data_IF_658171345222
#
_entry.id   IF_658171345222
#
_cell.length_a   1.000
_cell.length_b   1.000
_cell.length_c   1.000
_cell.angle_alpha   90.00
_cell.angle_beta   90.00
_cell.angle_gamma   90.00
#
_symmetry.space_group_name_H-M   'P 1'
#
loop_
_entity.id
_entity.type
_entity.pdbx_description
1 polymer ?
#
# COMPACT_ATOMS: atom_id res chain seq x y z
N UNK A 1 19.97 32.42 -36.36
CA UNK A 1 18.93 33.88 -35.93
C UNK A 1 17.90 33.63 -35.06
N UNK A 2 17.02 32.50 -34.30
CA UNK A 2 16.53 31.86 -33.68
C UNK A 2 17.05 31.82 -32.08
N UNK A 3 18.21 31.10 -32.36
CA UNK A 3 19.10 30.03 -31.02
C UNK A 3 19.60 32.03 -30.65
N UNK A 4 20.13 32.51 -30.81
CA UNK A 4 20.71 33.86 -30.39
C UNK A 4 19.54 34.15 -29.72
N UNK A 5 18.57 34.67 -30.31
CA UNK A 5 17.59 35.28 -29.56
C UNK A 5 16.78 34.62 -28.35
N UNK A 6 16.81 33.37 -28.19
CA UNK A 6 16.47 32.70 -27.18
C UNK A 6 17.39 32.58 -25.94
N UNK A 7 18.69 32.53 -26.42
CA UNK A 7 20.03 33.27 -25.69
C UNK A 7 19.97 34.82 -24.26
N UNK A 8 19.58 35.59 -25.71
CA UNK A 8 19.93 36.64 -25.29
C UNK A 8 18.45 37.03 -23.95
N UNK A 9 17.14 36.53 -24.72
CA UNK A 9 16.16 36.51 -23.80
C UNK A 9 16.15 35.68 -21.80
N UNK A 10 17.19 34.39 -22.33
CA UNK A 10 17.13 33.60 -20.82
C UNK A 10 18.43 34.45 -19.93
N UNK A 11 19.31 35.27 -20.73
CA UNK A 11 20.02 35.98 -20.03
C UNK A 11 19.78 37.36 -19.36
N UNK A 12 18.93 38.14 -19.95
CA UNK A 12 18.10 39.07 -19.46
C UNK A 12 17.65 38.71 -18.42
N UNK A 13 16.60 37.57 -18.32
CA UNK A 13 15.98 37.31 -17.03
C UNK A 13 16.51 36.52 -15.91
N UNK A 14 17.63 35.74 -16.23
CA UNK A 14 18.86 35.27 -15.33
C UNK A 14 19.21 37.04 -14.30
N UNK A 15 20.03 38.00 -15.35
CA UNK A 15 20.34 39.16 -14.91
C UNK A 15 18.88 40.06 -14.15
N UNK A 16 18.06 39.95 -14.11
CA UNK A 16 17.13 40.73 -13.77
C UNK A 16 17.05 40.52 -12.20
N UNK A 17 16.95 38.89 -11.82
CA UNK A 17 16.69 38.30 -10.50
C UNK A 17 17.37 36.77 -10.87
N UNK A 18 18.51 36.58 -10.86
CA UNK A 18 19.22 35.20 -10.55
C UNK A 18 18.85 33.79 -9.89
N UNK A 19 17.97 34.22 -8.31
CA UNK A 19 17.29 33.79 -7.23
C UNK A 19 16.12 33.07 -7.91
N UNK A 20 15.32 34.42 -8.65
CA UNK A 20 13.81 34.04 -9.65
C UNK A 20 13.95 32.88 -10.24
N UNK A 21 14.70 33.56 -11.14
CA UNK A 21 15.28 32.23 -12.40
C UNK A 21 15.75 31.21 -12.31
N UNK A 22 16.34 30.29 -11.21
CA UNK A 22 17.31 29.14 -10.78
C UNK A 22 15.56 28.97 -10.15
N UNK A 23 15.04 29.55 -8.89
CA UNK A 23 13.80 28.88 -8.37
C UNK A 23 13.12 28.62 -9.67
N UNK A 24 12.51 28.89 -10.86
CA UNK A 24 11.90 28.49 -12.18
C UNK A 24 12.42 27.27 -12.82
N UNK A 25 13.65 27.22 -12.79
CA UNK A 25 14.01 26.25 -13.99
C UNK A 25 13.88 24.82 -13.04
N UNK A 26 14.30 25.21 -11.55
CA UNK A 26 13.79 23.97 -10.72
C UNK A 26 12.53 23.51 -10.63
N UNK A 27 11.34 24.44 -10.39
CA UNK A 27 10.27 24.07 -10.72
C UNK A 27 9.97 23.11 -12.07
N UNK A 28 10.51 23.49 -12.96
CA UNK A 28 10.28 23.29 -14.33
C UNK A 28 10.83 21.35 -13.85
N UNK A 29 12.34 21.34 -13.59
CA UNK A 29 12.34 20.05 -13.37
C UNK A 29 11.57 19.25 -12.23
N UNK A 30 10.98 19.99 -11.28
CA UNK A 30 10.04 19.52 -10.19
C UNK A 30 9.11 19.08 -10.86
N UNK A 31 8.09 20.00 -11.45
CA UNK A 31 7.43 19.60 -12.53
C UNK A 31 7.41 18.18 -13.49
N UNK A 32 8.70 18.45 -13.75
CA UNK A 32 8.96 17.30 -15.42
C UNK A 32 8.76 15.56 -14.09
N UNK A 33 9.51 15.75 -13.20
CA UNK A 33 9.45 14.12 -12.36
C UNK A 33 8.22 14.21 -11.71
N UNK A 34 7.33 15.15 -11.27
CA UNK A 34 5.41 14.75 -10.99
C UNK A 34 5.52 14.28 -11.86
N UNK A 35 5.50 14.66 -13.07
CA UNK A 35 4.76 14.26 -14.57
C UNK A 35 5.13 13.16 -15.24
N UNK A 36 6.41 12.87 -14.94
CA UNK A 36 7.01 11.61 -15.10
C UNK A 36 6.50 10.12 -14.12
N UNK A 37 5.97 10.55 -12.88
CA UNK A 37 5.82 9.57 -11.74
C UNK A 37 4.15 9.06 -12.18
N UNK A 38 3.33 10.44 -12.33
CA UNK A 38 1.80 10.59 -12.87
C UNK A 38 2.01 9.40 -14.45
N UNK A 39 2.83 9.62 -15.36
CA UNK A 39 2.72 8.69 -16.21
C UNK A 39 2.93 7.67 -16.41
N UNK A 40 4.61 7.25 -16.16
CA UNK A 40 5.52 6.21 -16.36
C UNK A 40 5.10 5.00 -15.37
N UNK A 41 4.87 6.11 -14.08
CA UNK A 41 4.71 4.75 -12.56
C UNK A 41 3.23 4.81 -12.60
N UNK A 42 2.68 5.78 -11.97
CA UNK A 42 0.87 5.58 -11.66
C UNK A 42 0.10 4.73 -13.10
N UNK A 43 0.75 5.65 -14.05
CA UNK A 43 0.00 5.38 -15.49
C UNK A 43 0.10 3.95 -15.43
N UNK A 44 1.01 2.90 -15.17
CA UNK A 44 1.12 1.97 -15.09
C UNK A 44 -0.36 0.97 -14.54
N UNK A 45 -0.94 1.20 -13.45
CA UNK A 45 -2.04 0.87 -13.20
C UNK A 45 -2.83 1.35 -13.79
N UNK A 46 -3.10 2.93 -14.25
CA UNK A 46 -4.63 3.62 -14.79
C UNK A 46 -4.63 2.50 -16.04
N UNK A 47 -3.54 2.20 -16.50
CA UNK A 47 -4.15 1.67 -18.41
C UNK A 47 -3.54 0.23 -17.76
N UNK A 48 -3.16 -0.49 -16.91
CA UNK A 48 -3.11 -1.60 -16.72
C UNK A 48 -3.81 -2.69 -17.45
N UNK A 49 -3.88 -3.71 -18.44
CA UNK A 49 -4.75 -4.66 -18.42
C UNK A 49 -4.44 -6.08 -18.03
N UNK A 50 -5.03 -6.59 -17.27
CA UNK A 50 -5.11 -7.89 -16.55
C UNK A 50 -5.45 -8.94 -17.88
N UNK A 51 -5.10 -10.09 -18.31
CA UNK A 51 -5.37 -10.57 -18.97
C UNK A 51 -6.34 -11.65 -18.56
N UNK A 52 -7.42 -11.68 -19.16
CA UNK A 52 -8.73 -12.45 -18.60
C UNK A 52 -8.80 -13.59 -18.31
N UNK A 53 -7.71 -14.68 -19.08
CA UNK A 53 -7.23 -16.04 -18.83
C UNK A 53 -6.88 -16.37 -17.55
N UNK A 54 -8.14 -16.88 -16.92
CA UNK A 54 -8.25 -17.17 -15.76
C UNK A 54 -7.37 -19.03 -16.81
N UNK A 55 -6.05 -19.04 -16.04
CA UNK A 55 -5.82 -19.77 -15.87
C UNK A 55 -6.03 -20.64 -14.87
N UNK A 56 -6.95 -22.22 -15.12
CA UNK A 56 -7.72 -22.57 -14.12
C UNK A 56 -6.39 -22.73 -12.95
N UNK A 57 -6.46 -22.13 -12.15
CA UNK A 57 -5.01 -22.23 -11.33
C UNK A 57 -5.81 -24.01 -10.25
N UNK A 58 -5.43 -25.14 -10.34
CA UNK A 58 -5.92 -25.38 -9.05
C UNK A 58 -4.69 -26.30 -8.17
N UNK A 59 -3.92 -25.06 -8.00
CA UNK A 59 -2.74 -25.11 -7.00
C UNK A 59 -3.10 -25.40 -5.71
N UNK A 60 -3.08 -25.73 -4.64
CA UNK A 60 -3.04 -25.71 -3.26
C UNK A 60 -2.88 -24.38 -2.44
N UNK A 61 -3.84 -23.76 -2.01
CA UNK A 61 -3.56 -22.55 -0.75
C UNK A 61 -3.68 -22.72 0.27
N UNK A 62 -2.53 -22.17 1.46
CA UNK A 62 -3.63 -22.04 2.66
C UNK A 62 -3.56 -20.61 2.77
N UNK A 63 -4.62 -19.97 3.32
CA UNK A 63 -5.22 -18.52 3.75
C UNK A 63 -4.51 -18.41 4.97
N UNK A 64 -4.09 -17.28 5.68
CA UNK A 64 -3.52 -17.02 6.88
C UNK A 64 -4.01 -16.11 7.73
N UNK A 65 -4.63 -16.16 8.38
CA UNK A 65 -5.45 -14.71 9.44
C UNK A 65 -4.64 -14.97 11.21
N UNK A 66 -4.27 -13.69 11.13
CA UNK A 66 -4.10 -13.57 12.73
C UNK A 66 -4.89 -13.07 13.66
N UNK A 67 -5.39 -13.57 14.91
CA UNK A 67 -6.30 -13.02 15.28
C UNK A 67 -5.72 -12.82 17.10
N UNK A 68 -6.14 -11.61 17.44
CA UNK A 68 -6.55 -11.45 18.97
C UNK A 68 -7.02 -10.35 19.27
N UNK A 69 -8.05 -11.39 20.19
CA UNK A 69 -9.49 -10.54 20.49
C UNK A 69 -10.22 -10.17 19.73
N UNK A 70 -10.37 -10.88 18.40
CA UNK A 70 -11.10 -10.82 17.00
C UNK A 70 -12.26 -11.11 17.00
N UNK A 71 -13.36 -11.81 18.47
CA UNK A 71 -14.46 -12.23 18.52
C UNK A 71 -15.69 -11.70 17.27
N UNK A 72 -15.79 -10.37 17.32
CA UNK A 72 -16.85 -9.87 16.53
C UNK A 72 -16.39 -9.86 14.89
N UNK A 73 -15.17 -9.52 14.63
CA UNK A 73 -14.65 -9.69 13.63
C UNK A 73 -14.51 -11.30 13.07
N UNK A 74 -14.13 -11.72 13.87
CA UNK A 74 -14.17 -13.40 12.79
C UNK A 74 -15.52 -13.92 12.70
N UNK A 75 -16.23 -13.71 13.40
CA UNK A 75 -18.47 -13.83 13.45
C UNK A 75 -18.57 -13.55 12.18
N UNK A 76 -18.02 -12.82 11.80
CA UNK A 76 -18.91 -11.70 10.64
C UNK A 76 -17.94 -12.42 9.28
N UNK A 77 -16.49 -12.42 9.42
CA UNK A 77 -15.49 -12.77 7.95
C UNK A 77 -14.91 -13.70 8.27
N UNK A 78 -15.23 -14.51 8.90
CA UNK A 78 -14.34 -15.65 8.67
C UNK A 78 -15.25 -17.10 7.98
N UNK A 79 -16.22 -16.85 8.25
CA UNK A 79 -17.29 -17.47 7.32
C UNK A 79 -17.24 -17.45 6.00
N UNK A 80 -16.79 -15.60 5.62
CA UNK A 80 -17.12 -15.72 4.31
C UNK A 80 -15.36 -16.14 3.33
N UNK A 81 -14.45 -16.03 4.26
CA UNK A 81 -12.78 -17.14 4.07
C UNK A 81 -13.40 -18.48 3.59
N UNK A 82 -13.86 -18.79 3.98
CA UNK A 82 -14.34 -20.56 4.54
C UNK A 82 -14.92 -21.25 3.36
N UNK A 83 -15.64 -20.09 2.48
CA UNK A 83 -17.08 -20.15 1.74
C UNK A 83 -16.39 -19.43 0.16
N UNK A 84 -14.86 -19.79 -0.33
CA UNK A 84 -14.98 -19.29 -1.20
C UNK A 84 -14.89 -20.20 -2.23
N UNK A 85 -14.90 -19.62 -3.44
CA UNK A 85 -15.30 -20.72 -4.67
C UNK A 85 -13.70 -20.76 -5.15
N UNK A 86 -12.93 -22.21 -4.62
CA UNK A 86 -11.67 -22.62 -4.75
C UNK A 86 -11.76 -23.90 -4.17
N UNK A 87 -11.30 -24.98 -5.00
CA UNK A 87 -11.61 -26.44 -4.98
C UNK A 87 -10.44 -26.75 -3.43
N UNK A 88 -9.39 -26.11 -3.59
CA UNK A 88 -8.45 -27.16 -3.00
C UNK A 88 -7.43 -25.92 -1.92
N UNK A 89 -8.17 -25.64 -0.87
CA UNK A 89 -7.45 -24.66 0.14
C UNK A 89 -8.21 -24.91 1.48
N UNK A 90 -7.17 -24.14 2.54
CA UNK A 90 -7.14 -24.11 3.67
C UNK A 90 -7.50 -23.21 4.30
N UNK A 91 -7.86 -22.68 5.79
CA UNK A 91 -7.88 -21.34 6.01
C UNK A 91 -7.18 -21.37 7.56
N UNK A 92 -6.00 -21.01 8.07
CA UNK A 92 -5.26 -21.27 9.21
C UNK A 92 -5.49 -20.19 9.95
N UNK A 93 -6.49 -20.51 11.25
CA UNK A 93 -6.34 -19.15 11.94
C UNK A 93 -5.73 -19.21 13.24
N UNK A 94 -4.38 -18.01 13.40
CA UNK A 94 -3.85 -17.95 14.43
C UNK A 94 -4.19 -17.32 15.42
N UNK A 95 -4.81 -17.77 16.82
CA UNK A 95 -5.14 -17.30 17.75
C UNK A 95 -3.92 -17.18 18.55
N UNK A 96 -3.55 -15.91 19.06
CA UNK A 96 -2.43 -15.47 19.47
C UNK A 96 -2.78 -14.92 21.26
N UNK A 97 -3.10 -15.83 21.80
CA UNK A 97 -3.70 -15.55 23.35
C UNK A 97 -4.92 -14.56 23.58
N UNK A 98 -5.90 -14.70 22.45
CA UNK A 98 -6.94 -14.24 22.82
C UNK A 98 -7.44 -14.24 24.18
N UNK A 99 -8.35 -13.12 24.84
CA UNK A 99 -8.91 -13.58 26.64
C UNK A 99 -10.49 -13.47 26.36
N UNK A 100 -10.99 -13.06 24.91
CA UNK A 100 -12.67 -12.84 24.22
C UNK A 100 -12.87 -14.22 23.50
N UNK A 101 -14.26 -14.04 23.45
CA UNK A 101 -14.64 -15.38 22.99
C UNK A 101 -14.43 -16.29 21.84
N UNK A 102 -12.83 -15.82 21.15
CA UNK A 102 -12.34 -15.82 19.97
C UNK A 102 -12.28 -17.68 19.82
N UNK A 103 -11.67 -17.78 20.78
CA UNK A 103 -11.37 -19.68 20.92
C UNK A 103 -12.53 -20.42 20.74
N UNK A 104 -13.83 -19.76 21.61
CA UNK A 104 -14.81 -20.82 21.49
C UNK A 104 -15.55 -20.64 20.28
N UNK A 105 -15.65 -19.24 19.35
CA UNK A 105 -16.26 -19.36 18.14
C UNK A 105 -15.59 -20.18 17.34
N UNK A 106 -14.28 -20.26 17.39
CA UNK A 106 -13.39 -21.03 16.49
C UNK A 106 -13.59 -22.18 16.48
N UNK A 107 -13.60 -22.91 17.51
CA UNK A 107 -14.05 -24.61 17.72
C UNK A 107 -15.08 -24.71 17.18
N UNK A 108 -16.46 -24.09 17.46
CA UNK A 108 -17.43 -24.01 16.99
C UNK A 108 -17.70 -24.05 15.40
N UNK A 109 -16.80 -22.95 14.60
CA UNK A 109 -16.31 -23.09 13.32
C UNK A 109 -15.67 -24.35 12.82
N UNK A 110 -15.08 -24.56 13.54
CA UNK A 110 -14.11 -25.69 13.26
C UNK A 110 -14.60 -26.82 13.15
N UNK A 111 -15.96 -27.30 13.37
CA UNK A 111 -17.21 -28.65 13.78
C UNK A 111 -17.68 -28.31 12.48
N UNK A 112 -18.08 -27.05 11.70
CA UNK A 112 -19.01 -26.63 10.96
C UNK A 112 -17.82 -26.77 9.38
N UNK A 113 -16.99 -26.19 9.42
CA UNK A 113 -15.96 -25.95 8.65
C UNK A 113 -14.83 -26.66 8.62
N UNK A 114 -14.30 -27.96 7.26
CA UNK A 114 -13.49 -28.67 7.66
C UNK A 114 -11.79 -28.37 7.20
N UNK A 115 -12.27 -27.53 6.23
CA UNK A 115 -11.35 -26.57 6.18
C UNK A 115 -10.50 -25.33 6.67
N UNK A 116 -11.05 -25.34 7.92
CA UNK A 116 -10.52 -24.51 8.59
C UNK A 116 -9.45 -25.15 9.80
N UNK A 117 -8.40 -24.81 10.09
CA UNK A 117 -7.30 -25.13 10.97
C UNK A 117 -7.12 -24.04 12.11
N UNK A 118 -6.80 -24.34 12.92
CA UNK A 118 -6.78 -23.44 14.23
C UNK A 118 -5.52 -23.59 15.01
N UNK A 119 -4.90 -22.47 14.84
CA UNK A 119 -3.26 -22.65 15.74
C UNK A 119 -3.15 -21.60 16.93
N UNK A 120 -3.63 -22.24 18.04
CA UNK A 120 -3.54 -21.54 19.42
C UNK A 120 -1.76 -21.23 20.11
N UNK A 121 -2.04 -20.23 20.16
CA UNK A 121 -0.62 -19.60 20.97
C UNK A 121 -1.23 -19.46 22.19
N UNK A 122 -0.52 -20.05 23.52
CA UNK A 122 -0.59 -19.47 24.59
C UNK A 122 0.00 -18.61 25.24
N UNK A 123 -0.90 -17.27 25.98
CA UNK A 123 -0.92 -16.42 26.57
C UNK A 123 1.05 -16.26 26.63
N UNK A 124 1.46 -16.97 27.63
CA UNK A 124 2.65 -17.17 28.23
C UNK A 124 4.10 -17.29 27.50
N UNK A 125 3.97 -17.28 26.03
CA UNK A 125 4.46 -17.32 24.88
C UNK A 125 4.53 -15.33 24.50
N UNK A 126 4.12 -14.94 25.05
CA UNK A 126 3.88 -12.86 24.91
C UNK A 126 5.58 -12.65 24.70
N UNK A 127 6.26 -13.17 24.81
CA UNK A 127 7.86 -12.84 24.79
C UNK A 127 7.95 -11.99 23.42
N UNK A 128 7.22 -12.27 22.59
CA UNK A 128 7.58 -11.54 21.01
C UNK A 128 6.12 -10.37 21.08
N UNK A 129 6.15 -9.05 20.89
CA UNK A 129 5.33 -8.30 20.30
C UNK A 129 5.35 -7.82 19.41
N UNK A 130 4.04 -8.25 18.83
CA UNK A 130 3.79 -7.84 17.25
C UNK A 130 3.39 -8.81 16.85
N UNK A 131 2.97 -8.73 15.00
CA UNK A 131 2.32 -10.01 14.29
C UNK A 131 3.05 -10.80 13.66
N UNK A 132 4.60 -10.93 14.01
CA UNK A 132 5.79 -11.49 12.93
C UNK A 132 6.16 -12.92 13.74
N UNK A 133 5.75 -12.87 14.84
CA UNK A 133 5.44 -14.88 15.43
C UNK A 133 4.46 -15.02 15.09
N UNK A 134 3.21 -15.10 15.89
CA UNK A 134 1.84 -15.36 15.18
C UNK A 134 2.10 -16.14 13.90
N UNK A 135 2.14 -15.31 13.03
CA UNK A 135 2.44 -15.04 11.58
C UNK A 135 3.25 -16.22 10.77
N UNK A 136 4.44 -15.90 11.69
CA UNK A 136 5.24 -17.10 11.43
C UNK A 136 5.12 -18.84 11.74
N UNK A 137 4.18 -18.82 12.96
CA UNK A 137 3.54 -19.57 13.20
C UNK A 137 2.64 -20.36 12.80
N UNK A 138 1.75 -19.67 12.10
CA UNK A 138 0.67 -19.57 10.75
C UNK A 138 0.89 -20.07 9.71
N UNK A 139 2.52 -19.60 8.90
CA UNK A 139 3.10 -20.12 8.10
C UNK A 139 4.09 -21.28 8.25
N UNK A 140 4.32 -21.62 9.76
CA UNK A 140 5.14 -22.73 9.60
C UNK A 140 4.00 -24.17 9.41
N UNK A 141 2.68 -23.80 9.98
CA UNK A 141 1.41 -24.96 10.17
C UNK A 141 0.86 -24.88 8.99
N UNK A 142 1.03 -23.81 7.36
CA UNK A 142 0.41 -24.06 6.69
C UNK A 142 0.58 -25.37 5.91
N UNK A 143 -0.39 -26.02 5.52
CA UNK A 143 -0.34 -27.39 5.12
C UNK A 143 0.42 -27.15 3.15
N UNK A 144 0.06 -25.93 2.70
CA UNK A 144 0.07 -25.65 1.03
C UNK A 144 1.43 -24.27 1.01
N UNK A 145 2.63 -24.82 0.29
CA UNK A 145 3.23 -24.05 -0.58
C UNK A 145 2.66 -22.35 -0.81
N UNK A 146 1.78 -22.81 -1.40
CA UNK A 146 1.27 -21.25 -2.11
C UNK A 146 0.47 -20.25 -0.37
N UNK A 147 0.82 -19.30 -0.30
CA UNK A 147 0.25 -18.49 1.11
C UNK A 147 -0.65 -17.77 0.71
N UNK A 148 -1.51 -17.55 1.20
CA UNK A 148 -2.62 -16.54 0.48
C UNK A 148 -3.39 -15.47 1.92
N UNK A 149 -2.41 -14.19 2.16
CA UNK A 149 -2.73 -13.48 3.73
C UNK A 149 -3.89 -12.70 3.41
N UNK A 150 -4.59 -12.20 4.70
CA UNK A 150 -5.64 -11.08 5.05
C UNK A 150 -5.81 -11.04 6.52
N UNK A 151 -6.02 -9.93 7.40
CA UNK A 151 -6.39 -9.61 8.43
C UNK A 151 -7.65 -9.83 9.10
N UNK A 152 -7.81 -10.11 10.53
CA UNK A 152 -9.37 -11.14 10.88
C UNK A 152 -10.16 -9.98 10.48
N UNK A 153 -10.21 -8.35 10.68
CA UNK A 153 -11.11 -7.10 10.34
C UNK A 153 -11.46 -6.92 8.95
N UNK A 154 -10.79 -8.37 7.77
CA UNK A 154 -10.60 -7.97 6.53
C UNK A 154 -12.02 -8.97 5.72
N UNK A 155 -12.66 -8.69 4.72
CA UNK A 155 -13.86 -9.75 4.27
C UNK A 155 -12.35 -9.60 2.80
N UNK A 156 -13.44 -10.63 2.49
CA UNK A 156 -13.02 -10.59 0.61
C UNK A 156 -13.95 -9.88 0.54
N UNK A 157 -13.93 -9.18 -1.04
CA UNK A 157 -15.33 -8.36 -1.74
C UNK A 157 -15.87 -9.64 -2.26
N UNK A 158 -15.73 -10.39 -2.77
CA UNK A 158 -16.38 -11.56 -3.64
C UNK A 158 -15.92 -12.98 -3.02
N UNK A 159 -16.40 -14.56 -3.29
CA UNK A 159 -16.27 -15.56 -3.30
C UNK A 159 -14.67 -16.32 -4.53
N UNK A 160 -14.31 -15.38 -5.32
CA UNK A 160 -13.17 -15.62 -6.28
C UNK A 160 -12.01 -15.06 -5.64
N UNK A 161 -11.73 -14.48 -4.61
CA UNK A 161 -10.29 -13.55 -3.95
C UNK A 161 -9.65 -14.92 -4.20
N UNK A 162 -9.50 -15.56 -3.19
CA UNK A 162 -8.76 -17.07 -3.33
C UNK A 162 -8.16 -17.22 -4.88
N UNK A 163 -9.01 -17.69 -5.69
CA UNK A 163 -9.01 -18.07 -7.21
C UNK A 163 -8.34 -16.95 -8.09
N UNK A 164 -8.58 -15.36 -7.84
CA UNK A 164 -8.27 -14.82 -8.54
C UNK A 164 -6.70 -14.81 -7.59
N UNK A 165 -6.31 -14.26 -6.42
CA UNK A 165 -4.47 -14.39 -5.95
C UNK A 165 -3.85 -15.38 -6.24
N UNK A 166 -4.70 -16.60 -6.62
CA UNK A 166 -3.95 -18.27 -6.84
C UNK A 166 -3.53 -17.99 -8.26
N UNK A 167 -4.61 -17.43 -9.70
CA UNK A 167 -4.14 -17.43 -10.36
C UNK A 167 -3.08 -16.64 -11.38
N UNK A 168 -2.75 -15.75 -10.50
CA UNK A 168 -1.80 -14.95 -10.79
C UNK A 168 -0.11 -15.63 -10.52
N UNK A 169 -0.33 -17.07 -9.91
CA UNK A 169 1.24 -17.84 -9.54
C UNK A 169 1.63 -18.89 -10.62
N UNK A 170 1.96 -18.13 -11.72
CA UNK A 170 2.44 -18.35 -13.16
C UNK A 170 3.81 -19.16 -12.99
N UNK A 171 4.72 -19.27 -13.72
CA UNK A 171 6.20 -20.21 -13.87
C UNK A 171 6.97 -18.68 -13.43
N UNK A 172 8.01 -18.68 -12.27
CA UNK A 172 8.68 -17.77 -11.87
C UNK A 172 7.93 -16.80 -10.71
N UNK A 173 6.13 -17.10 -11.01
CA UNK A 173 6.19 -16.27 -9.69
C UNK A 173 6.01 -16.40 -8.25
N UNK A 174 6.51 -15.77 -7.57
CA UNK A 174 6.80 -16.21 -5.97
C UNK A 174 5.76 -15.48 -5.06
N UNK A 175 5.20 -14.24 -5.57
CA UNK A 175 4.84 -12.92 -5.34
C UNK A 175 3.90 -12.59 -5.34
N UNK A 176 2.58 -12.09 -4.98
CA UNK A 176 1.30 -11.79 -5.74
C UNK A 176 0.85 -10.53 -4.55
N UNK A 177 1.03 -9.18 -5.19
CA UNK A 177 0.50 -7.81 -4.28
C UNK A 177 -1.26 -7.93 -4.87
N UNK A 178 -2.10 -7.60 -4.03
CA UNK A 178 -3.18 -7.20 -4.18
C UNK A 178 -3.55 -5.85 -3.91
N UNK A 179 -4.68 -5.36 -3.67
CA UNK A 179 -5.52 -3.82 -2.72
C UNK A 179 -6.31 -4.40 -2.06
N UNK A 180 -5.81 -4.12 -1.26
CA UNK A 180 -6.63 -3.46 0.56
C UNK A 180 -7.51 -2.73 0.68
N UNK A 181 -9.08 -2.31 0.40
CA UNK A 181 -9.91 -1.24 0.46
C UNK A 181 -10.48 -1.23 1.63
N UNK A 182 -10.57 0.24 1.93
CA UNK A 182 -11.90 0.55 3.09
C UNK A 182 -13.27 0.51 2.48
N UNK A 183 -13.89 0.40 3.67
CA UNK A 183 -15.29 0.44 3.55
C UNK A 183 -15.91 1.87 3.20
N UNK A 184 -16.54 2.24 2.33
CA UNK A 184 -17.15 3.29 2.03
C UNK A 184 -17.84 3.97 3.36
N UNK A 185 -18.01 5.26 3.63
CA UNK A 185 -18.93 5.66 4.07
C UNK A 185 -18.71 7.45 3.60
N UNK A 186 -19.85 8.24 4.49
CA UNK A 186 -20.20 9.32 3.89
C UNK A 186 -19.70 10.43 5.03
N UNK A 187 -18.37 9.87 5.20
CA UNK A 187 -17.56 11.27 6.50
C UNK A 187 -16.53 11.74 5.64
N UNK A 188 -16.20 12.89 5.73
CA UNK A 188 -14.28 13.70 5.05
C UNK A 188 -13.81 12.93 5.61
N UNK A 189 -13.22 12.11 6.73
CA UNK A 189 -12.17 11.39 7.59
C UNK A 189 -12.20 9.92 6.37
N UNK A 190 -13.74 9.34 6.05
CA UNK A 190 -13.26 8.10 5.76
C UNK A 190 -12.96 8.32 4.15
N UNK A 191 -13.25 9.83 3.62
CA UNK A 191 -12.72 10.29 1.85
C UNK A 191 -11.09 10.33 2.10
N UNK A 192 -10.81 11.12 3.17
CA UNK A 192 -8.87 10.94 3.86
C UNK A 192 -8.53 9.62 3.66
N UNK A 193 -8.91 8.76 4.45
CA UNK A 193 -8.50 7.51 5.14
C UNK A 193 -8.06 7.09 3.71
N UNK A 194 -9.55 6.62 2.71
CA UNK A 194 -9.43 5.80 1.31
C UNK A 194 -8.44 6.40 -0.02
N UNK A 195 -8.40 8.06 -0.06
CA UNK A 195 -7.45 8.73 -0.52
C UNK A 195 -6.15 8.46 -0.18
N UNK A 196 -5.79 8.00 1.02
CA UNK A 196 -4.11 8.08 1.53
C UNK A 196 -3.77 6.49 1.07
N UNK A 197 -5.31 5.66 1.32
CA UNK A 197 -4.69 4.20 0.96
C UNK A 197 -4.92 4.19 -0.40
N UNK A 198 -5.55 5.12 -1.32
CA UNK A 198 -4.97 4.68 -2.63
C UNK A 198 -3.86 5.39 -3.22
N UNK A 199 -3.61 6.69 -2.99
CA UNK A 199 -2.04 7.09 -2.70
C UNK A 199 -0.93 6.03 -2.67
N UNK A 200 -1.26 4.83 -1.42
CA UNK A 200 -0.25 4.03 -0.59
C UNK A 200 -0.01 2.76 -1.94
N UNK A 201 -1.57 2.56 -2.33
CA UNK A 201 -1.57 1.69 -3.21
C UNK A 201 -0.92 1.74 -4.92
N UNK A 202 -1.35 3.33 -5.09
CA UNK A 202 -0.22 4.16 -6.38
C UNK A 202 0.95 3.87 -6.62
N UNK A 203 1.27 3.64 -5.10
CA UNK A 203 3.04 3.37 -4.85
C UNK A 203 3.35 2.15 -5.44
N UNK A 204 2.78 1.53 -4.41
CA UNK A 204 3.37 0.21 -4.33
C UNK A 204 2.95 -0.75 -5.52
N UNK A 205 1.76 -0.70 -6.07
CA UNK A 205 1.64 -0.99 -7.56
C UNK A 205 1.73 -0.85 -8.29
N UNK A 206 2.09 0.40 -8.69
CA UNK A 206 2.63 1.46 -9.52
C UNK A 206 3.76 1.10 -9.68
N UNK A 207 4.97 1.12 -8.66
CA UNK A 207 6.66 0.78 -8.70
C UNK A 207 6.42 -1.05 -9.37
N UNK A 208 5.41 -1.97 -8.42
CA UNK A 208 5.52 -3.14 -9.21
C UNK A 208 5.51 -3.59 -10.36
N UNK A 209 4.56 -2.92 -10.99
CA UNK A 209 4.33 -2.93 -12.23
C UNK A 209 5.53 -2.09 -13.13
N UNK A 210 6.40 -1.47 -12.57
CA UNK A 210 7.46 -0.78 -13.50
C UNK A 210 8.95 -1.17 -13.10
N UNK A 211 8.69 -2.64 -12.77
CA UNK A 211 9.58 -3.69 -11.90
C UNK A 211 10.39 -3.26 -11.04
N UNK A 212 10.02 -2.46 -9.90
CA UNK A 212 10.32 -2.24 -9.00
C UNK A 212 9.49 -2.37 -7.97
N UNK A 213 9.23 -3.35 -7.57
CA UNK A 213 8.66 -3.92 -6.51
C UNK A 213 9.03 -3.56 -5.28
N UNK A 214 8.62 -2.61 -3.78
CA UNK A 214 9.36 -2.23 -2.87
C UNK A 214 8.30 -2.85 -1.73
N UNK A 215 6.93 -3.19 -1.85
CA UNK A 215 6.31 -3.07 -0.38
C UNK A 215 5.04 -4.21 -1.03
N UNK A 216 4.41 -4.65 -0.18
CA UNK A 216 2.56 -5.21 -0.26
C UNK A 216 2.17 -4.76 0.79
N UNK A 217 0.70 -4.96 1.13
CA UNK A 217 -0.07 -4.54 2.12
C UNK A 217 -0.34 -6.01 2.89
N UNK A 218 -0.40 -6.39 3.84
CA UNK A 218 -0.27 -7.79 4.74
C UNK A 218 -2.41 -8.45 4.85
N UNK A 219 -2.74 -7.06 4.62
CA UNK A 219 -4.44 -7.41 4.27
C UNK A 219 -4.24 -8.29 2.80
N UNK A 220 -3.77 -7.65 1.99
CA UNK A 220 -4.37 -8.61 0.54
C UNK A 220 -3.02 -8.81 -0.17
N UNK A 221 -2.05 -9.64 0.01
CA UNK A 221 -0.84 -10.33 -0.64
C UNK A 221 -0.57 -11.88 -0.66
N UNK A 222 0.03 -12.23 -1.77
CA UNK A 222 0.38 -13.82 -1.52
C UNK A 222 1.87 -13.86 -1.46
N UNK A 223 2.65 -15.19 -1.14
CA UNK A 223 3.74 -15.53 -1.48
C UNK A 223 3.94 -17.10 -1.36
N UNK A 224 4.93 -17.60 -1.94
CA UNK A 224 5.50 -19.29 -1.77
C UNK A 224 5.96 -19.28 0.13
N UNK A 225 5.36 -20.20 0.13
CA UNK A 225 6.48 -20.72 1.76
C UNK A 225 7.59 -21.08 1.45
N UNK A 226 7.67 -21.74 0.66
CA UNK A 226 9.23 -21.52 0.16
C UNK A 226 10.18 -20.74 -0.33
N UNK A 227 9.80 -19.25 -0.75
CA UNK A 227 9.90 -18.22 -0.47
C UNK A 227 10.10 -17.47 0.92
N UNK A 228 9.57 -17.72 1.80
CA UNK A 228 9.92 -17.28 3.24
C UNK A 228 11.07 -18.15 3.75
N UNK A 229 11.07 -19.38 3.96
CA UNK A 229 12.09 -19.71 4.28
C UNK A 229 13.34 -19.60 3.48
N UNK A 230 13.74 -19.02 2.06
CA UNK A 230 14.57 -19.04 1.84
C UNK A 230 14.98 -17.53 2.45
N UNK A 231 14.47 -16.96 2.56
CA UNK A 231 14.33 -15.25 2.97
C UNK A 231 14.94 -15.78 4.45
N UNK A 232 15.14 -16.50 5.05
CA UNK A 232 15.22 -16.72 6.61
C UNK A 232 13.81 -15.77 7.37
N UNK A 233 12.85 -16.34 7.06
CA UNK A 233 11.74 -15.21 7.74
C UNK A 233 11.81 -14.02 8.15
N UNK A 234 11.70 -13.18 9.17
CA UNK A 234 11.55 -11.95 9.34
C UNK A 234 12.94 -11.57 9.90
N UNK A 235 13.64 -12.75 10.00
CA UNK A 235 14.73 -12.46 11.33
C UNK A 235 15.54 -11.13 10.84
N UNK A 236 15.50 -10.84 9.97
CA UNK A 236 16.41 -9.30 9.17
C UNK A 236 15.49 -7.99 10.09
N UNK A 237 14.63 -8.65 10.23
CA UNK A 237 13.82 -6.87 10.83
C UNK A 237 12.51 -7.59 12.14
N UNK A 238 13.16 -8.41 12.78
CA UNK A 238 12.51 -9.23 13.83
C UNK A 238 12.25 -8.55 14.79
N UNK A 239 13.12 -7.05 15.86
CA UNK A 239 12.88 -6.53 16.27
C UNK A 239 12.03 -5.23 15.98
N UNK A 240 11.74 -5.34 14.45
CA UNK A 240 11.03 -3.94 14.35
C UNK A 240 9.57 -4.85 14.30
N UNK A 241 8.49 -3.71 14.88
CA UNK A 241 7.84 -4.23 15.17
C UNK A 241 6.34 -4.00 14.81
N UNK A 242 6.36 -3.51 13.13
CA UNK A 242 5.97 -4.08 11.91
C UNK A 242 6.49 -4.34 11.21
N UNK A 243 6.20 -4.03 9.61
CA UNK A 243 7.04 -4.91 8.54
C UNK A 243 6.80 -6.34 8.40
N UNK A 244 5.66 -7.27 8.75
CA UNK A 244 5.57 -8.95 8.56
C UNK A 244 5.51 -8.55 7.03
N UNK A 245 4.87 -7.30 6.56
CA UNK A 245 4.24 -7.31 4.72
C UNK A 245 5.46 -6.40 4.23
N UNK A 246 5.55 -5.17 4.20
CA UNK A 246 6.39 -4.72 3.21
C UNK A 246 8.31 -4.49 3.44
N UNK A 247 8.37 -4.83 5.17
CA UNK A 247 9.91 -5.17 5.19
C UNK A 247 10.19 -6.59 3.86
N UNK A 248 9.34 -7.20 4.66
CA UNK A 248 9.75 -9.05 3.70
C UNK A 248 9.32 -8.74 2.14
N UNK A 249 8.69 -8.13 1.90
CA UNK A 249 8.29 -7.50 0.19
C UNK A 249 9.90 -6.97 -0.20
N UNK A 250 9.70 -5.86 0.45
CA UNK A 250 10.84 -5.31 0.21
C UNK A 250 12.07 -5.85 0.20
N UNK A 251 12.43 -6.96 0.74
CA UNK A 251 13.92 -7.95 0.89
C UNK A 251 13.93 -8.79 -0.15
N UNK A 252 12.32 -9.22 -0.53
CA UNK A 252 12.07 -10.76 -1.23
C UNK A 252 11.47 -10.32 -2.98
N UNK A 253 11.28 -8.76 -3.31
CA UNK A 253 10.41 -9.15 -4.38
C UNK A 253 11.35 -8.40 -5.40
N UNK A 254 11.21 -8.79 -6.29
CA UNK A 254 11.96 -8.70 -7.66
C UNK A 254 11.02 -8.13 -9.04
N UNK A 255 11.50 -7.50 -9.85
CA UNK A 255 10.84 -7.55 -11.20
C UNK A 255 10.38 -8.81 -11.73
N UNK A 256 11.53 -10.38 -11.95
CA UNK A 256 10.70 -11.14 -12.24
C UNK A 256 9.77 -12.36 -11.13
N UNK A 257 9.81 -11.87 -10.09
CA UNK A 257 9.05 -13.31 -9.52
C UNK A 257 7.96 -12.37 -8.77
N UNK A 258 7.44 -10.82 -8.51
CA UNK A 258 6.34 -10.56 -8.33
C UNK A 258 5.05 -9.94 -9.70
N UNK A 259 3.37 -9.75 -8.89
CA UNK A 259 2.97 -9.76 -10.40
C UNK A 259 1.67 -9.06 -9.17
N UNK A 260 0.91 -8.30 -9.68
CA UNK A 260 0.10 -7.77 -8.99
C UNK A 260 -1.62 -8.63 -9.12
N UNK A 261 -2.36 -8.63 -8.49
CA UNK A 261 -3.83 -8.54 -8.88
C UNK A 261 -4.84 -7.75 -8.08
N UNK A 262 -5.27 -6.70 -9.28
CA UNK A 262 -6.25 -5.44 -9.39
C UNK A 262 -7.53 -5.42 -9.74
N UNK A 263 -7.86 -6.94 -9.92
CA UNK A 263 -9.55 -7.07 -10.26
C UNK A 263 -10.18 -6.60 -9.03
N UNK A 264 -11.54 -5.96 -9.25
CA UNK A 264 -12.70 -5.68 -8.28
C UNK A 264 -12.83 -6.98 -7.21
N UNK A 265 -12.90 -8.11 -7.88
CA UNK A 265 -13.25 -9.60 -7.17
C UNK A 265 -12.32 -10.30 -6.30
N UNK A 266 -11.15 -9.26 -6.37
CA UNK A 266 -9.46 -9.71 -5.75
C UNK A 266 -9.58 -8.93 -4.62
N UNK A 267 -10.22 -7.81 -4.46
CA UNK A 267 -10.09 -6.89 -3.15
C UNK A 267 -10.82 -7.34 -1.75
N UNK A 268 -9.89 -7.26 -0.96
CA UNK A 268 -10.12 -7.20 0.53
C UNK A 268 -10.71 -5.38 1.11
N UNK A 269 -11.53 -5.64 1.77
CA UNK A 269 -12.53 -4.67 2.51
C UNK A 269 -11.92 -4.70 3.84
N UNK A 270 -11.00 -3.27 4.21
CA UNK A 270 -11.21 -3.55 6.10
C UNK A 270 -12.39 -2.25 6.61
N UNK A 271 -12.69 -2.45 7.58
CA UNK A 271 -13.63 -1.20 8.33
C UNK A 271 -12.16 0.01 8.11
N UNK A 272 -12.93 1.52 8.22
CA UNK A 272 -11.78 2.35 8.34
C UNK A 272 -11.97 2.73 9.84
N UNK A 273 -10.97 3.64 10.30
CA UNK A 273 -10.70 3.75 11.71
C UNK A 273 -11.52 5.10 11.96
N UNK A 274 -12.41 5.02 13.22
CA UNK A 274 -13.37 5.73 13.65
C UNK A 274 -13.40 7.44 13.76
N UNK A 275 -11.70 7.95 14.53
CA UNK A 275 -11.67 8.60 14.47
C UNK A 275 -10.33 8.85 14.40
N UNK A 276 -10.05 10.54 13.75
CA UNK A 276 -8.82 10.78 13.32
C UNK A 276 -7.68 10.66 13.89
N UNK A 277 -7.84 10.58 15.64
CA UNK A 277 -7.03 10.26 16.50
C UNK A 277 -6.32 9.01 16.20
N UNK A 278 -7.19 7.59 15.87
CA UNK A 278 -7.09 6.53 15.57
C UNK A 278 -6.12 6.18 14.53
N UNK A 279 -6.99 6.80 13.45
CA UNK A 279 -5.79 6.90 12.35
C UNK A 279 -4.64 7.70 11.94
N UNK A 280 -4.36 8.73 12.63
CA UNK A 280 -3.27 9.18 12.86
C UNK A 280 -2.15 8.19 13.84
N UNK A 281 -2.72 7.41 15.07
CA UNK A 281 -1.73 6.42 15.96
C UNK A 281 -1.11 4.87 14.38
N UNK A 282 -2.42 4.83 13.90
CA UNK A 282 -2.50 3.80 12.53
C UNK A 282 -1.37 4.67 11.87
N UNK A 283 -1.39 5.70 11.35
CA UNK A 283 -0.33 5.71 10.00
C UNK A 283 0.84 6.79 10.71
N UNK A 284 1.19 6.88 11.73
CA UNK A 284 2.60 6.76 12.49
C UNK A 284 3.21 5.35 12.78
N UNK A 285 2.44 4.34 12.96
CA UNK A 285 2.90 2.91 13.42
C UNK A 285 3.36 2.72 11.42
N UNK A 286 2.34 3.00 10.41
CA UNK A 286 3.18 2.55 8.83
C UNK A 286 4.49 3.74 8.44
N UNK A 287 4.71 4.33 9.35
CA UNK A 287 5.93 5.65 9.08
C UNK A 287 6.79 4.84 9.38
N UNK A 288 6.63 3.86 10.53
CA UNK A 288 8.69 3.26 11.43
C UNK A 288 8.91 2.91 10.05
N UNK A 289 8.28 1.73 8.99
CA UNK A 289 9.01 1.16 8.28
C UNK A 289 9.60 1.51 7.24
N UNK A 290 9.61 2.72 6.74
CA UNK A 290 10.03 3.15 5.45
C UNK A 290 11.58 3.58 6.05
N UNK A 291 12.09 3.94 6.75
CA UNK A 291 13.44 3.98 6.94
C UNK A 291 14.43 2.66 6.45
N UNK A 292 13.44 1.73 6.71
CA UNK A 292 14.68 0.81 6.54
C UNK A 292 14.39 0.10 5.07
N UNK A 293 13.57 0.86 3.96
CA UNK A 293 13.40 0.38 2.97
C UNK A 293 15.13 0.05 2.05
N UNK A 294 15.02 -0.31 0.87
CA UNK A 294 16.38 -0.18 -0.21
C UNK A 294 17.02 0.93 -0.09
N UNK A 295 17.73 1.17 -0.34
CA UNK A 295 18.37 3.04 -0.77
C UNK A 295 17.63 3.40 -1.58
N UNK A 296 17.72 2.39 -3.05
CA UNK A 296 17.18 3.23 -4.33
C UNK A 296 15.18 3.48 -3.82
N UNK A 297 14.86 2.43 -3.17
CA UNK A 297 13.38 2.87 -2.99
C UNK A 297 12.92 4.23 -2.29
N UNK A 298 13.91 3.74 -1.19
CA UNK A 298 14.04 5.36 -0.62
C UNK A 298 14.43 6.64 -1.26
N UNK A 299 15.16 6.49 -2.25
CA UNK A 299 15.71 7.87 -2.88
C UNK A 299 14.47 7.89 -3.72
N UNK A 300 13.91 6.85 -4.56
CA UNK A 300 12.87 7.23 -5.53
C UNK A 300 11.47 7.86 -4.51
N UNK A 301 10.84 7.34 -3.79
CA UNK A 301 9.81 7.96 -3.28
C UNK A 301 10.00 9.30 -2.39
N UNK A 302 11.47 9.36 -1.68
CA UNK A 302 12.04 10.99 -1.13
C UNK A 302 11.83 11.15 -2.42
N UNK A 303 12.52 11.60 -3.61
CA UNK A 303 12.52 12.73 -4.66
C UNK A 303 10.98 12.69 -5.14
N UNK A 304 9.69 11.76 -5.13
CA UNK A 304 8.48 12.41 -5.26
C UNK A 304 8.04 13.34 -4.29
N UNK A 305 8.54 12.66 -2.97
CA UNK A 305 7.73 13.95 -1.87
C UNK A 305 8.70 15.05 -1.81
N UNK A 306 9.58 15.23 -2.59
CA UNK A 306 10.77 16.63 -1.89
C UNK A 306 10.35 17.15 -3.17
N UNK A 307 10.13 17.08 -4.25
CA UNK A 307 9.41 17.73 -5.69
C UNK A 307 8.26 17.82 -5.78
N UNK A 308 7.37 17.21 -4.74
CA UNK A 308 5.70 17.83 -4.42
C UNK A 308 6.08 19.00 -3.85
N UNK A 309 6.76 18.74 -2.32
CA UNK A 309 7.08 19.50 -1.42
C UNK A 309 7.43 20.97 -2.27
N UNK A 310 8.28 21.08 -2.68
CA UNK A 310 9.20 22.33 -2.99
C UNK A 310 8.27 22.76 -4.70
N UNK A 311 7.33 21.89 -5.75
CA UNK A 311 6.45 22.55 -6.54
C UNK A 311 5.66 23.42 -5.87
N UNK A 312 4.92 23.05 -5.14
CA UNK A 312 3.83 24.00 -4.04
C UNK A 312 4.60 24.87 -3.53
N UNK A 313 5.33 25.14 -2.78
CA UNK A 313 6.29 26.39 -2.05
C UNK A 313 6.80 27.19 -3.33
N UNK A 314 7.57 26.87 -4.51
CA UNK A 314 8.10 28.00 -5.38
C UNK A 314 6.83 28.37 -6.01
N UNK A 315 5.56 27.73 -6.50
CA UNK A 315 4.49 28.35 -7.07
C UNK A 315 3.79 29.25 -6.46
N UNK A 316 3.88 29.19 -5.05
CA UNK A 316 3.59 30.05 -3.98
C UNK A 316 4.49 30.85 -3.92
N UNK A 317 5.11 30.74 -4.19
CA UNK A 317 6.33 31.98 -3.49
C UNK A 317 6.55 33.08 -5.16
N UNK A 318 6.71 32.22 -6.38
CA UNK A 318 6.78 33.15 -7.48
C UNK A 318 5.66 33.81 -7.42
N UNK A 319 4.42 33.01 -7.70
CA UNK A 319 3.15 33.61 -7.85
C UNK A 319 2.85 35.22 -6.76
N UNK A 320 3.31 34.82 -5.67
CA UNK A 320 3.40 36.30 -4.87
C UNK A 320 4.54 37.25 -5.31
N UNK A 321 4.82 37.03 -5.93
CA UNK A 321 6.05 38.11 -6.30
C UNK A 321 5.86 38.36 -7.69
N UNK A 322 4.90 37.91 -8.31
CA UNK A 322 4.17 37.81 -10.04
C UNK A 322 5.22 37.62 -10.98
N UNK A 323 6.87 36.95 -10.46
CA UNK A 323 7.32 36.36 -11.73
C UNK A 323 7.10 35.60 -12.64
N UNK A 324 7.07 35.14 -13.24
CA UNK A 324 6.47 34.75 -14.97
C UNK A 324 4.79 34.15 -14.46
N UNK A 325 4.34 34.61 -14.06
CA UNK A 325 2.94 33.89 -13.45
C UNK A 325 2.26 33.37 -14.82
N UNK A 326 2.29 33.50 -15.81
CA UNK A 326 1.61 32.44 -16.64
C UNK A 326 2.55 31.06 -17.16
N UNK A 327 3.48 31.39 -17.01
CA UNK A 327 4.38 30.15 -16.94
C UNK A 327 4.21 28.99 -15.70
N UNK A 328 3.69 30.01 -14.64
CA UNK A 328 4.08 29.15 -13.42
C UNK A 328 2.38 28.47 -13.47
N UNK A 329 1.69 29.16 -13.92
CA UNK A 329 0.13 28.56 -13.56
C UNK A 329 0.40 27.73 -14.97
N UNK A 330 0.68 27.16 -15.96
CA UNK A 330 0.84 26.50 -16.92
C UNK A 330 1.50 25.13 -16.20
N UNK A 331 2.78 25.42 -15.55
CA UNK A 331 3.20 24.12 -15.01
C UNK A 331 1.96 23.67 -14.37
N UNK A 332 1.54 24.87 -12.92
CA UNK A 332 0.55 23.86 -12.41
C UNK A 332 -0.88 23.21 -12.68
N UNK A 333 -1.30 23.86 -13.91
CA UNK A 333 -2.02 23.45 -14.62
C UNK A 333 -1.92 21.53 -15.36
N UNK A 334 -0.68 22.08 -15.82
CA UNK A 334 -0.07 20.59 -16.56
C UNK A 334 0.02 18.81 -15.37
N UNK A 335 0.78 19.98 -14.10
CA UNK A 335 0.68 19.01 -13.27
C UNK A 335 -0.39 18.34 -12.67
N UNK A 336 -1.48 19.47 -12.24
CA UNK A 336 -3.11 18.89 -11.89
C UNK A 336 -3.61 17.98 -12.71
N UNK A 337 -3.32 18.64 -14.05
CA UNK A 337 -4.34 17.75 -14.88
C UNK A 337 -4.19 16.16 -15.48
N UNK A 338 -2.38 16.16 -15.04
CA UNK A 338 -1.58 14.91 -14.73
C UNK A 338 -2.08 13.96 -13.78
N UNK A 339 -2.35 14.83 -12.77
CA UNK A 339 -2.66 13.83 -11.29
C UNK A 339 -3.67 13.46 -11.44
N UNK A 340 -5.17 14.15 -11.50
CA UNK A 340 -6.52 14.17 -11.66
C UNK A 340 -7.10 13.40 -12.68
N UNK A 341 -6.40 13.32 -14.30
CA UNK A 341 -6.72 11.99 -14.88
C UNK A 341 -6.13 10.60 -14.60
N UNK A 342 -4.47 10.87 -14.36
CA UNK A 342 -3.92 9.05 -14.00
C UNK A 342 -4.90 9.08 -12.58
N UNK A 343 -5.33 9.69 -11.70
CA UNK A 343 -5.88 9.02 -10.42
C UNK A 343 -7.36 9.04 -10.48
N UNK A 344 -7.73 9.32 -11.37
CA UNK A 344 -9.01 9.02 -11.57
C UNK A 344 -9.28 7.70 -12.36
N UNK A 345 -8.45 8.15 -13.09
CA UNK A 345 -7.83 6.35 -14.11
C UNK A 345 -7.84 5.20 -12.85
N UNK A 346 -7.29 5.26 -11.78
CA UNK A 346 -6.56 4.33 -11.29
C UNK A 346 -7.49 4.37 -9.93
N UNK A 347 -8.60 5.52 -9.71
CA UNK A 347 -9.73 5.49 -8.65
C UNK A 347 -10.79 4.08 -9.35
N UNK A 348 -10.83 4.16 -10.91
CA UNK A 348 -11.64 3.81 -11.47
C UNK A 348 -11.31 1.97 -11.21
N UNK A 349 -10.22 1.82 -11.40
CA UNK A 349 -9.33 0.44 -11.53
C UNK A 349 -9.57 -0.30 -10.44
N UNK A 350 -9.48 0.40 -9.30
CA UNK A 350 -9.31 -0.11 -7.72
C UNK A 350 -10.83 0.31 -7.11
N UNK A 351 -11.85 0.61 -8.11
CA UNK A 351 -13.45 0.81 -7.61
C UNK A 351 -13.70 1.88 -6.99
N UNK A 352 -12.43 2.84 -6.29
CA UNK A 352 -12.93 4.04 -5.83
C UNK A 352 -13.68 4.98 -6.30
N UNK A 353 -14.22 6.45 -5.58
CA UNK A 353 -14.86 7.24 -6.28
C UNK A 353 -15.31 8.31 -5.23
N UNK A 354 -15.85 9.42 -5.54
CA UNK A 354 -16.44 10.54 -4.15
C UNK A 354 -15.63 11.71 -4.23
N UNK A 355 -13.98 11.05 -4.40
CA UNK A 355 -12.81 12.40 -3.55
C UNK A 355 -11.51 12.96 -4.62
N UNK A 356 -12.27 12.16 -6.09
CA UNK A 356 -11.07 13.27 -7.01
C UNK A 356 -10.82 14.69 -7.00
N UNK A 357 -12.08 15.37 -6.74
CA UNK A 357 -11.90 16.83 -7.02
C UNK A 357 -11.25 17.19 -5.58
N UNK A 358 -11.20 16.17 -4.82
CA UNK A 358 -10.45 16.77 -3.01
C UNK A 358 -8.86 16.26 -3.49
N UNK A 359 -8.52 15.78 -4.00
CA UNK A 359 -7.29 15.35 -4.63
C UNK A 359 -6.04 15.81 -3.98
N UNK A 360 -6.02 17.54 -4.57
CA UNK A 360 -5.13 18.32 -4.47
C UNK A 360 -5.05 18.43 -2.85
N UNK A 361 -6.46 18.99 -2.60
CA UNK A 361 -6.47 19.49 -0.91
C UNK A 361 -5.75 18.42 -0.14
N UNK A 362 -5.98 16.80 -0.39
CA UNK A 362 -5.98 16.07 0.55
C UNK A 362 -4.81 15.17 0.12
N UNK A 363 -3.60 16.06 -0.88
CA UNK A 363 -2.55 15.44 -0.74
C UNK A 363 -1.59 16.88 -0.05
N UNK A 364 -1.99 18.12 -0.24
CA UNK A 364 -1.71 19.07 0.03
C UNK A 364 -1.24 18.67 2.34
N UNK A 365 -2.60 18.72 2.69
CA UNK A 365 -3.00 17.95 3.88
C UNK A 365 -1.79 16.69 3.94
N UNK A 366 -1.69 15.87 4.12
CA UNK A 366 -0.85 14.45 3.69
C UNK A 366 1.00 14.91 3.73
N UNK A 367 1.01 16.10 2.63
CA UNK A 367 2.53 16.82 2.66
C UNK A 367 2.61 17.39 3.94
N UNK A 368 1.99 18.30 4.78
CA UNK A 368 2.16 18.78 5.76
C UNK A 368 2.06 18.35 6.73
N UNK A 369 1.18 17.14 7.02
CA UNK A 369 0.94 15.98 8.36
C UNK A 369 2.43 14.91 8.41
N UNK A 370 2.21 14.31 7.28
CA UNK A 370 3.24 12.71 7.12
C UNK A 370 4.97 13.58 7.82
N UNK A 371 5.11 14.77 7.57
CA UNK A 371 6.37 15.10 8.17
C UNK A 371 6.20 15.22 9.54
N UNK A 372 5.40 15.79 10.20
CA UNK A 372 5.17 15.95 11.51
C UNK A 372 4.83 14.54 12.27
N UNK A 373 4.57 13.92 11.67
CA UNK A 373 4.45 12.58 12.57
C UNK A 373 5.40 11.56 11.91
N UNK A 374 6.04 12.22 11.27
CA UNK A 374 7.55 10.87 11.08
C UNK A 374 8.45 11.31 12.11
N UNK A 375 8.55 12.88 12.46
CA UNK A 375 9.16 13.87 13.25
C UNK A 375 8.98 13.27 14.68
N UNK A 376 7.67 12.92 15.18
CA UNK A 376 6.71 12.50 16.12
C UNK A 376 7.15 11.44 16.26
N UNK A 377 7.58 10.23 15.81
CA UNK A 377 7.99 9.12 15.59
C UNK A 377 9.05 8.73 16.20
N UNK A 378 10.49 10.29 16.17
CA UNK A 378 11.86 9.92 16.32
C UNK A 378 11.85 10.19 18.18
N UNK A 379 11.30 11.10 18.78
CA UNK A 379 10.73 11.70 20.07
C UNK A 379 9.84 10.71 20.72
N UNK A 380 9.04 10.14 20.16
CA UNK A 380 7.81 8.96 20.87
C UNK A 380 7.53 7.89 19.93
N UNK A 381 7.79 6.80 19.87
CA UNK A 381 7.23 5.57 19.00
C UNK A 381 6.33 5.13 19.86
N UNK A 382 5.59 4.94 18.13
CA UNK A 382 4.10 4.14 18.60
C UNK A 382 3.83 3.28 19.74
N UNK A 383 3.02 2.93 20.28
CA UNK A 383 2.84 1.93 21.62
C UNK A 383 2.57 1.00 20.29
N UNK A 384 2.78 -0.39 20.90
CA UNK A 384 2.25 -1.88 20.88
C UNK A 384 1.14 -2.11 19.94
N UNK A 385 1.17 -3.01 18.82
CA UNK A 385 -0.12 -3.92 18.20
C UNK A 385 -0.78 -4.40 19.63
N UNK A 386 -1.94 -4.01 19.21
CA UNK A 386 -2.87 -4.57 20.11
C UNK A 386 -3.79 -5.43 19.52
#
# INVERSE_FOLDING_TARGET
>A
MSIQFNTLMLQDYFDQNPFLFITLIVLFAATSIQVVYYWAIYGKIAFFRQKNEFVRSDQPVSVIVCARDEYYNLKENLPLLLTQDYSNYEVVVVNHGSEDDTQYLLRDLSEEYPNLKIVNIPQDLNFFTGKKFPLSIGIKSAKYDMLLFTDADCIPRSNQWVRRMAANFTEGTEIVIGYGAYRKSNSLLNLLIRFDTLRIAMNYLGFAQAGMPYMGVGRNMAYRKSLFYNQNGFISHYRIQSGDDDLFINKAATAKNTRIEIQNDSHTISLPKSSLNLWIRQKRRHLMTGGYYKPFHKFALGLFAFTQAYFWAACTGLLIVWYQPYIVIGLVVLRLFSQLFVTGKVMKKLSERGFLLLVPFFELFLLAVSPILALANVFNKPVKWR
#
